data_IF_167476840912
#
_entry.id   IF_167476840912
#
_cell.length_a   1.000
_cell.length_b   1.000
_cell.length_c   1.000
_cell.angle_alpha   90.00
_cell.angle_beta   90.00
_cell.angle_gamma   90.00
#
_symmetry.space_group_name_H-M   'P 1'
#
loop_
_entity.id
_entity.type
_entity.pdbx_description
1 polymer ?
#
# COMPACT_ATOMS: atom_id res chain seq x y z
N UNK A 1 -7.81 -0.68 5.10
CA UNK A 1 -9.23 -0.41 4.38
C UNK A 1 -9.28 -0.43 2.85
N UNK A 2 -8.25 0.82 2.24
CA UNK A 2 -8.43 1.12 1.40
C UNK A 2 -7.18 -0.67 0.23
N UNK A 3 -6.82 -0.80 0.44
CA UNK A 3 -6.27 -2.43 0.28
C UNK A 3 -7.08 -3.76 0.02
N UNK A 4 -8.16 -4.00 1.14
CA UNK A 4 -9.10 -5.00 1.17
C UNK A 4 -10.20 -3.86 -0.45
N UNK A 5 -10.82 -3.26 -0.26
CA UNK A 5 -11.33 -2.44 -1.53
C UNK A 5 -10.58 -2.82 -2.35
N UNK A 6 -9.32 -2.96 -2.43
CA UNK A 6 -8.90 -3.08 -4.16
C UNK A 6 -8.68 -5.00 -4.41
N UNK A 7 -8.58 -5.40 -3.32
CA UNK A 7 -8.71 -6.57 -3.52
C UNK A 7 -9.75 -7.66 -3.62
N UNK A 8 -10.26 -6.81 -3.24
CA UNK A 8 -12.73 -6.99 -3.40
C UNK A 8 -12.98 -6.58 -4.38
N UNK A 9 -11.79 -5.85 -5.53
CA UNK A 9 -12.14 -5.37 -7.17
C UNK A 9 -13.02 -4.17 -6.67
N UNK A 10 -13.18 -3.45 -5.65
CA UNK A 10 -14.25 -2.46 -5.51
C UNK A 10 -13.44 -1.39 -6.11
N UNK A 11 -14.23 -0.28 -6.73
CA UNK A 11 -13.63 1.13 -7.07
C UNK A 11 -13.92 1.96 -5.37
N UNK A 12 -12.95 2.82 -5.28
CA UNK A 12 -13.06 3.45 -3.58
C UNK A 12 -13.16 5.38 -4.26
N UNK A 13 -13.11 5.42 -3.13
CA UNK A 13 -12.22 6.78 -2.99
C UNK A 13 -11.71 7.11 -1.21
N UNK A 14 -10.59 7.64 -1.35
CA UNK A 14 -10.25 7.93 -0.02
C UNK A 14 -10.39 9.15 0.41
N UNK A 15 -10.41 9.36 1.57
CA UNK A 15 -10.96 10.98 2.22
C UNK A 15 -9.99 10.42 3.18
N UNK A 16 -8.79 11.24 3.70
CA UNK A 16 -7.85 11.30 4.82
C UNK A 16 -8.09 13.01 5.07
N UNK A 17 -8.35 13.23 6.41
CA UNK A 17 -8.20 14.73 7.11
C UNK A 17 -7.04 14.06 8.54
N UNK A 18 -5.77 14.98 9.00
CA UNK A 18 -5.18 14.76 9.72
C UNK A 18 -5.34 16.65 10.75
N UNK A 19 -5.01 16.50 12.08
CA UNK A 19 -5.32 17.39 12.28
C UNK A 19 -4.24 18.07 11.77
N UNK A 20 -4.32 19.96 11.62
CA UNK A 20 -3.85 20.96 11.27
C UNK A 20 -2.28 20.98 12.01
N UNK A 21 -2.45 20.97 12.60
CA UNK A 21 -0.95 21.42 13.98
C UNK A 21 0.09 20.23 13.60
N UNK A 22 -0.36 18.45 13.31
CA UNK A 22 0.27 17.12 12.69
C UNK A 22 0.76 17.39 11.20
N UNK A 23 -0.26 18.01 10.73
CA UNK A 23 -0.29 18.49 8.95
C UNK A 23 1.20 19.35 9.24
N UNK A 24 1.34 20.35 9.63
CA UNK A 24 2.28 21.11 9.62
C UNK A 24 3.64 20.71 9.78
N UNK A 25 3.34 20.07 10.95
CA UNK A 25 4.70 19.48 11.86
C UNK A 25 5.21 17.89 10.28
N UNK A 26 4.25 17.23 10.26
CA UNK A 26 5.07 16.43 9.09
C UNK A 26 5.24 17.16 7.93
N UNK A 27 4.86 18.24 7.38
CA UNK A 27 4.86 18.44 5.57
C UNK A 27 6.26 19.54 6.61
N UNK A 28 6.62 19.89 7.30
CA UNK A 28 8.20 20.80 7.41
C UNK A 28 9.02 20.15 7.74
N UNK A 29 8.79 19.21 8.35
CA UNK A 29 9.72 18.18 7.99
C UNK A 29 10.09 17.19 7.54
N UNK A 30 9.85 17.15 6.68
CA UNK A 30 9.73 16.89 5.04
C UNK A 30 9.48 15.01 5.06
N UNK A 31 8.42 14.88 6.41
CA UNK A 31 7.87 13.56 6.77
C UNK A 31 7.35 12.56 5.47
N UNK A 32 6.63 13.27 4.94
CA UNK A 32 5.95 12.57 3.43
C UNK A 32 6.52 12.83 2.78
N UNK A 33 7.33 11.96 2.04
CA UNK A 33 7.98 11.35 0.98
C UNK A 33 7.08 10.51 -0.62
N UNK A 34 6.06 10.41 -0.04
CA UNK A 34 5.45 9.65 -1.08
C UNK A 34 4.36 10.38 -1.14
N UNK A 35 4.31 10.61 -3.36
CA UNK A 35 3.43 11.00 -3.99
C UNK A 35 1.88 10.54 -3.28
N UNK A 36 1.76 9.42 -3.20
CA UNK A 36 0.50 8.49 -3.03
C UNK A 36 -0.08 8.23 -1.31
N UNK A 37 -1.06 8.36 -0.81
CA UNK A 37 -0.94 8.06 0.69
C UNK A 37 -2.29 6.58 0.65
N UNK A 38 -2.73 6.49 -0.27
CA UNK A 38 -3.56 4.65 -0.41
C UNK A 38 -2.18 3.92 -0.97
N UNK A 39 -2.30 2.87 -0.45
CA UNK A 39 -1.80 0.94 -0.70
C UNK A 39 -2.26 1.19 -2.11
N UNK A 40 -3.19 1.24 -2.82
CA UNK A 40 -3.44 0.96 -4.37
C UNK A 40 -2.43 2.06 -5.07
N UNK A 41 -2.77 3.33 -4.71
CA UNK A 41 -2.05 4.45 -5.71
C UNK A 41 -0.44 3.90 -5.51
N UNK A 42 0.02 3.97 -4.20
CA UNK A 42 1.73 3.62 -3.90
C UNK A 42 2.00 2.53 -4.41
N UNK A 43 1.48 1.26 -4.29
CA UNK A 43 1.54 0.02 -5.48
C UNK A 43 1.78 0.40 -6.62
N UNK A 44 0.83 0.81 -7.38
CA UNK A 44 0.27 1.29 -8.87
C UNK A 44 1.22 2.20 -8.79
N UNK A 45 2.05 2.91 -7.99
CA UNK A 45 2.89 3.99 -8.43
C UNK A 45 2.20 5.31 -9.74
N UNK A 46 0.81 5.17 -9.49
CA UNK A 46 -0.45 6.09 -10.03
C UNK A 46 -1.19 6.64 -9.35
N UNK A 47 -2.30 7.06 -10.17
CA UNK A 47 -3.46 7.80 -9.23
C UNK A 47 -4.68 6.93 -10.06
N UNK A 48 -4.77 5.45 -9.36
CA UNK A 48 -5.53 5.02 -9.61
C UNK A 48 -7.43 5.10 -9.52
N UNK A 49 -7.18 5.37 -8.14
CA UNK A 49 -8.37 5.94 -7.02
C UNK A 49 -8.56 7.66 -6.84
N UNK A 50 -9.20 8.18 -6.55
CA UNK A 50 -9.52 9.58 -5.83
C UNK A 50 -8.74 9.36 -4.40
N UNK A 51 -7.52 11.07 -4.53
CA UNK A 51 -7.91 10.67 -2.85
C UNK A 51 -7.71 12.18 -2.59
N UNK A 52 -8.61 12.54 -2.06
CA UNK A 52 -8.73 13.61 -1.30
C UNK A 52 -8.40 13.59 0.17
N UNK A 53 -7.59 15.08 0.51
CA UNK A 53 -6.58 14.68 1.27
C UNK A 53 -6.66 16.40 2.03
N UNK A 54 -7.20 17.09 3.26
CA UNK A 54 -7.34 17.70 4.01
C UNK A 54 -8.14 18.75 3.73
N UNK A 55 -7.87 19.92 3.06
CA UNK A 55 -8.41 20.90 2.57
C UNK A 55 -9.69 19.60 1.48
N UNK A 56 -8.99 19.03 0.28
CA UNK A 56 -9.98 19.03 -0.72
C UNK A 56 -10.84 17.22 0.02
N UNK A 57 -10.92 17.26 1.06
CA UNK A 57 -11.69 15.75 1.81
C UNK A 57 -12.53 16.79 2.08
N UNK A 58 -14.04 17.16 1.28
CA UNK A 58 -15.14 17.77 1.67
C UNK A 58 -15.99 16.96 1.61
N UNK A 59 -17.34 17.05 1.99
CA UNK A 59 -18.72 16.26 1.66
C UNK A 59 -18.62 16.27 0.34
N UNK A 60 -18.63 17.64 -0.39
CA UNK A 60 -19.24 17.64 -2.02
C UNK A 60 -17.89 16.91 -2.73
N UNK A 61 -17.02 17.19 -2.12
CA UNK A 61 -16.06 16.32 -3.50
C UNK A 61 -15.79 15.07 -3.12
N UNK A 62 -16.38 14.53 -2.12
CA UNK A 62 -16.50 12.71 -2.19
C UNK A 62 -17.43 12.23 -2.51
N UNK A 63 -18.92 13.28 -2.48
CA UNK A 63 -19.88 13.14 -3.08
C UNK A 63 -19.69 12.60 -4.50
N UNK A 64 -19.07 14.14 -4.91
CA UNK A 64 -18.93 14.06 -6.46
C UNK A 64 -17.69 12.85 -7.44
N UNK A 65 -16.75 12.74 -6.31
CA UNK A 65 -15.48 11.39 -6.87
C UNK A 65 -16.05 10.48 -6.65
N UNK A 66 -17.10 9.70 -5.36
CA UNK A 66 -18.22 8.72 -5.44
C UNK A 66 -19.11 8.96 -6.86
N UNK A 67 -19.88 9.61 -6.90
CA UNK A 67 -20.95 9.92 -8.28
C UNK A 67 -20.09 9.50 -9.53
N UNK A 68 -18.98 9.98 -9.98
CA UNK A 68 -17.93 9.44 -10.96
C UNK A 68 -17.77 7.81 -11.05
N UNK A 69 -17.69 7.46 -10.39
CA UNK A 69 -17.65 5.95 -10.20
C UNK A 69 -18.84 5.15 -10.91
N UNK A 70 -20.49 5.24 -10.29
CA UNK A 70 -21.73 5.38 -11.05
C UNK A 70 -21.84 5.79 -11.98
N UNK A 71 -21.68 6.56 -12.74
CA UNK A 71 -21.75 7.40 -13.71
C UNK A 71 -21.00 7.24 -14.81
N UNK A 72 -19.23 6.66 -14.93
CA UNK A 72 -18.51 6.19 -15.54
C UNK A 72 -18.52 4.74 -15.68
N UNK A 73 -19.03 4.21 -15.61
CA UNK A 73 -18.84 2.58 -16.40
C UNK A 73 -17.39 2.01 -16.90
N UNK A 74 -17.12 3.14 -17.93
CA UNK A 74 -15.69 2.71 -18.59
C UNK A 74 -14.16 2.79 -18.17
N UNK A 75 -14.87 4.05 -16.68
CA UNK A 75 -13.55 4.27 -15.64
C UNK A 75 -13.45 2.77 -14.82
N UNK A 76 -14.63 2.17 -14.24
CA UNK A 76 -14.43 1.37 -13.51
C UNK A 76 -14.14 0.09 -14.23
N UNK A 77 -14.50 -0.22 -15.54
CA UNK A 77 -14.48 -1.39 -16.47
C UNK A 77 -12.49 -1.10 -16.62
N UNK A 78 -11.75 0.18 -16.71
CA UNK A 78 -9.86 0.28 -16.64
C UNK A 78 -9.17 0.34 -15.46
N UNK A 79 -10.08 0.12 -14.71
CA UNK A 79 -9.58 -0.23 -13.24
C UNK A 79 -9.45 -1.31 -12.90
N UNK A 80 -10.32 -2.02 -12.76
CA UNK A 80 -10.47 -3.45 -12.64
C UNK A 80 -8.88 -4.17 -12.66
N UNK A 81 -8.57 -4.22 -14.42
CA UNK A 81 -7.65 -5.36 -14.98
C UNK A 81 -6.23 -4.49 -13.72
N UNK A 82 -6.17 -3.37 -13.34
CA UNK A 82 -5.02 -2.72 -12.64
C UNK A 82 -5.01 -3.35 -11.09
N UNK A 83 -6.62 -3.60 -10.27
CA UNK A 83 -6.39 -3.77 -9.25
C UNK A 83 -6.23 -5.54 -9.46
N UNK A 84 -6.54 -6.48 -10.32
CA UNK A 84 -5.89 -7.65 -10.83
C UNK A 84 -5.08 -8.15 -10.68
N UNK A 85 -4.00 -6.99 -11.81
CA UNK A 85 -2.70 -7.18 -11.70
C UNK A 85 -1.66 -7.29 -10.27
N UNK A 86 -2.23 -5.70 -9.84
CA UNK A 86 -1.41 -5.57 -8.23
C UNK A 86 -1.83 -6.93 -6.95
N UNK A 87 -2.99 -7.22 -7.40
CA UNK A 87 -3.06 -8.68 -6.94
C UNK A 87 -2.96 -9.20 -7.01
N UNK A 88 -2.68 -9.84 -7.94
CA UNK A 88 -1.18 -11.36 -8.67
C UNK A 88 -0.44 -10.57 -8.45
N UNK A 89 0.68 -9.80 -8.03
CA UNK A 89 1.75 -9.65 -7.98
C UNK A 89 1.87 -9.86 -6.27
N UNK A 90 1.12 -9.45 -5.54
CA UNK A 90 1.17 -9.40 -3.75
C UNK A 90 0.77 -10.72 -3.52
N UNK A 91 0.70 -11.90 -4.28
CA UNK A 91 0.05 -12.88 -4.16
C UNK A 91 1.45 -13.93 -4.53
N UNK A 92 2.80 -13.92 -3.12
CA UNK A 92 3.38 -14.17 -3.44
C UNK A 92 3.90 -15.34 -2.18
N UNK A 93 2.91 -15.62 -1.08
CA UNK A 93 3.16 -16.92 -0.60
C UNK A 93 4.46 -15.97 0.95
N UNK A 94 3.75 -14.95 1.02
CA UNK A 94 4.52 -13.88 1.83
C UNK A 94 4.76 -14.82 3.35
N UNK A 95 3.96 -16.01 3.95
CA UNK A 95 4.67 -16.32 4.87
C UNK A 95 5.18 -17.11 4.79
N UNK A 96 5.63 -18.73 3.76
CA UNK A 96 6.39 -19.17 3.60
C UNK A 96 7.81 -18.88 2.51
N UNK A 97 7.94 -17.62 2.19
CA UNK A 97 8.85 -16.93 2.29
C UNK A 97 9.47 -16.61 3.35
N UNK A 98 8.96 -16.03 4.17
CA UNK A 98 9.66 -15.21 5.50
C UNK A 98 9.90 -16.22 6.50
N UNK A 99 9.32 -17.70 6.71
CA UNK A 99 10.09 -18.82 7.39
C UNK A 99 11.07 -19.22 6.30
N UNK A 100 11.14 -19.53 5.19
CA UNK A 100 12.43 -19.98 4.51
C UNK A 100 13.77 -19.32 4.88
N UNK A 101 13.31 -17.36 4.87
CA UNK A 101 14.55 -16.34 5.07
C UNK A 101 14.89 -16.54 6.73
N UNK A 102 14.38 -16.53 7.84
CA UNK A 102 14.42 -16.94 8.66
C UNK A 102 14.95 -18.38 9.17
N UNK A 103 15.02 -19.19 8.13
CA UNK A 103 15.68 -20.62 8.26
C UNK A 103 16.76 -20.48 7.60
N UNK A 104 17.39 -19.89 6.57
CA UNK A 104 18.21 -19.51 6.20
C UNK A 104 19.61 -18.98 7.08
N UNK A 105 18.63 -18.05 7.74
CA UNK A 105 19.52 -16.89 8.70
C UNK A 105 19.94 -17.95 10.30
N UNK A 106 19.47 -18.68 10.16
CA UNK A 106 19.25 -19.82 11.60
C UNK A 106 20.78 -20.80 11.07
N UNK A 107 20.33 -20.80 10.21
CA UNK A 107 21.57 -22.06 9.15
C UNK A 107 22.87 -21.20 9.19
N UNK A 108 22.97 -20.29 9.08
CA UNK A 108 24.18 -19.32 8.60
C UNK A 108 25.05 -19.06 10.18
N UNK A 109 24.03 -18.94 11.21
CA UNK A 109 24.50 -18.70 12.38
C UNK A 109 25.14 -19.93 12.75
N UNK A 110 24.19 -21.31 13.11
CA UNK A 110 25.19 -22.22 13.26
C UNK A 110 26.16 -22.82 12.65
N UNK A 111 26.66 -22.60 11.34
CA UNK A 111 27.49 -22.71 10.76
C UNK A 111 28.89 -21.77 10.67
N UNK A 112 28.56 -21.27 11.37
CA UNK A 112 29.71 -20.06 11.67
C UNK A 112 30.02 -20.00 13.65
N UNK A 113 29.25 -20.21 14.31
CA UNK A 113 29.42 -21.12 15.56
C UNK A 113 30.17 -22.58 15.42
N UNK A 114 30.65 -22.83 14.72
CA UNK A 114 31.52 -24.14 14.77
C UNK A 114 33.05 -23.69 15.75
N UNK A 115 33.19 -24.57 16.58
CA UNK A 115 34.24 -24.07 17.54
C UNK A 115 35.44 -24.57 16.53
N UNK A 116 36.27 -24.26 16.31
CA UNK A 116 37.92 -24.75 15.81
C UNK A 116 38.32 -25.52 16.46
N UNK A 117 38.89 -26.67 15.91
CA UNK A 117 39.01 -27.84 16.54
C UNK A 117 40.08 -27.66 16.86
N UNK A 118 40.33 -27.60 18.20
CA UNK A 118 41.85 -27.66 19.32
C UNK A 118 42.25 -29.05 18.75
N UNK A 119 43.39 -29.19 18.00
CA UNK A 119 44.19 -30.04 17.31
C UNK A 119 45.25 -30.19 18.59
N UNK A 120 46.10 -31.02 18.68
CA UNK A 120 46.55 -31.51 19.91
C UNK A 120 48.01 -31.58 19.56
#
# INVERSE_FOLDING_TARGET
PALEGMLCKRPMVVGHRISPTTYRIVTRLGLLKTRFVSLPNVLADAPLIPELLQQDCTPEKLAAACLRWFGQPDMVDALLPRFVEIHTQLRRDASARASEAVLELIASESADSSPAAIAP
#
